data_IF_388968630784
#
_entry.id   IF_388968630784
#
_cell.length_a   1.000
_cell.length_b   1.000
_cell.length_c   1.000
_cell.angle_alpha   90.00
_cell.angle_beta   90.00
_cell.angle_gamma   90.00
#
_symmetry.space_group_name_H-M   'P 1'
#
loop_
_entity.id
_entity.type
_entity.pdbx_description
1 polymer ?
#
# COMPACT_ATOMS: atom_id res chain seq x y z
N UNK A 1 9.29 8.15 13.59
CA UNK A 1 8.78 8.28 12.06
C UNK A 1 7.37 7.11 12.17
N UNK A 2 6.38 7.34 12.50
CA UNK A 2 5.42 6.06 12.33
C UNK A 2 4.02 6.42 10.93
N UNK A 3 4.06 7.70 11.00
CA UNK A 3 2.90 8.01 10.16
C UNK A 3 2.06 7.44 9.17
N UNK A 4 3.21 6.85 8.47
CA UNK A 4 2.92 5.89 7.16
C UNK A 4 2.13 4.81 7.43
N UNK A 5 2.25 3.76 8.25
CA UNK A 5 2.70 2.41 8.33
C UNK A 5 0.87 2.23 9.07
N UNK A 6 0.85 2.65 10.01
CA UNK A 6 -0.32 2.85 10.81
C UNK A 6 -1.54 2.90 9.85
N UNK A 7 -1.23 4.05 8.98
CA UNK A 7 -2.50 4.58 8.20
C UNK A 7 -2.93 3.80 6.75
N UNK A 8 -1.67 3.33 6.37
CA UNK A 8 -1.83 1.98 5.60
C UNK A 8 -2.50 1.18 6.25
N UNK A 9 -2.43 0.59 7.54
CA UNK A 9 -2.99 -0.38 8.47
C UNK A 9 -4.51 -0.08 8.85
N UNK A 10 -4.40 1.04 9.17
CA UNK A 10 -5.99 1.57 9.51
C UNK A 10 -7.14 1.43 8.38
N UNK A 11 -6.39 2.29 6.92
CA UNK A 11 -7.19 2.16 5.95
C UNK A 11 -7.54 0.30 5.42
N UNK A 12 -6.32 -0.66 5.17
CA UNK A 12 -6.82 -1.51 5.03
C UNK A 12 -7.65 -2.13 5.68
N UNK A 13 -7.45 -1.94 6.86
CA UNK A 13 -8.23 -2.38 7.64
C UNK A 13 -10.25 -2.22 7.94
N UNK A 14 -10.33 -1.38 7.25
CA UNK A 14 -11.81 -0.37 6.71
C UNK A 14 -12.30 -0.86 5.61
N UNK A 15 -11.43 -1.83 5.02
CA UNK A 15 -11.54 -2.53 3.53
C UNK A 15 -11.71 -1.82 2.53
N UNK A 16 -10.32 -0.42 2.56
CA UNK A 16 -9.65 -0.76 1.41
C UNK A 16 -9.08 -1.47 0.40
N UNK A 17 -9.09 -1.48 -0.97
CA UNK A 17 -9.37 -2.11 -1.81
C UNK A 17 -6.75 -1.83 -1.81
N UNK A 18 -6.66 -2.72 -2.06
CA UNK A 18 -5.25 -2.74 -2.72
C UNK A 18 -4.37 -2.42 -3.53
N UNK A 19 -5.36 -3.13 -3.89
CA UNK A 19 -5.05 -3.39 -6.02
C UNK A 19 -5.57 -2.06 -7.10
N UNK A 20 -6.44 -1.00 -6.15
CA UNK A 20 -6.98 0.20 -7.06
C UNK A 20 -5.49 0.93 -8.08
N UNK A 21 -6.29 1.00 -9.26
CA UNK A 21 -5.24 1.81 -9.77
C UNK A 21 -5.67 3.60 -9.96
N UNK A 22 -4.49 4.01 -9.77
CA UNK A 22 -4.80 5.64 -10.22
C UNK A 22 -4.50 6.06 -11.59
N UNK A 23 -4.74 7.18 -11.75
CA UNK A 23 -4.99 7.55 -13.77
C UNK A 23 -4.12 7.04 -14.67
N UNK A 24 -2.58 7.17 -13.98
CA UNK A 24 -1.47 6.54 -14.59
C UNK A 24 -1.46 4.55 -14.64
N UNK A 25 -2.28 4.31 -13.85
CA UNK A 25 -2.37 2.51 -13.83
C UNK A 25 -1.42 2.30 -12.58
N UNK A 26 -1.23 3.13 -12.05
CA UNK A 26 -0.14 2.54 -10.54
C UNK A 26 -0.76 2.10 -9.64
N UNK A 27 -0.57 1.26 -8.49
CA UNK A 27 -1.25 0.49 -8.18
C UNK A 27 -0.47 1.22 -6.44
N UNK A 28 -0.80 1.07 -4.90
CA UNK A 28 -0.28 1.41 -3.81
C UNK A 28 1.03 0.41 -3.92
N UNK A 29 0.99 -0.71 -4.38
CA UNK A 29 1.90 -1.29 -4.39
C UNK A 29 3.33 -0.64 -5.25
N UNK A 30 2.67 -0.53 -6.56
CA UNK A 30 3.90 0.68 -7.47
C UNK A 30 4.38 1.73 -6.54
N UNK A 31 3.42 2.51 -6.11
CA UNK A 31 4.07 3.38 -5.39
C UNK A 31 5.27 3.10 -4.31
N UNK A 32 4.57 2.30 -3.62
CA UNK A 32 5.22 1.78 -2.39
C UNK A 32 7.10 1.20 -2.56
N UNK A 33 7.31 0.13 -4.34
CA UNK A 33 8.30 -0.36 -4.66
C UNK A 33 9.24 0.71 -5.26
N UNK A 34 8.84 1.77 -6.05
CA UNK A 34 9.52 3.24 -6.20
C UNK A 34 9.71 3.72 -5.56
N UNK A 35 9.33 3.97 -4.22
CA UNK A 35 9.44 4.96 -3.09
C UNK A 35 10.58 4.32 -2.62
N UNK A 36 10.80 2.50 -2.82
CA UNK A 36 11.50 1.79 -1.74
C UNK A 36 11.13 1.51 -0.19
N UNK A 37 9.95 1.70 0.01
CA UNK A 37 9.39 1.47 1.39
C UNK A 37 8.98 0.29 2.21
N UNK A 38 9.73 -0.14 2.20
CA UNK A 38 10.24 -1.29 2.37
C UNK A 38 9.15 -2.19 3.30
N UNK A 39 8.53 -1.40 4.40
CA UNK A 39 7.36 -2.01 5.55
C UNK A 39 6.01 -2.07 4.83
N UNK A 40 6.31 -0.80 4.15
CA UNK A 40 4.56 -0.88 3.39
C UNK A 40 4.37 -1.97 1.92
N UNK A 41 5.92 -1.89 1.22
CA UNK A 41 5.57 -3.47 0.69
C UNK A 41 5.18 -4.34 1.16
N UNK A 42 5.62 -4.59 1.97
CA UNK A 42 5.31 -6.21 2.92
C UNK A 42 4.01 -5.98 3.25
N UNK A 43 3.56 -5.09 3.79
CA UNK A 43 2.13 -5.25 4.66
C UNK A 43 0.89 -4.99 3.09
N UNK A 44 1.14 -4.19 2.07
CA UNK A 44 0.56 -4.70 1.09
C UNK A 44 0.43 -5.88 0.54
N UNK A 45 1.55 -6.31 0.20
CA UNK A 45 2.06 -7.77 -0.38
C UNK A 45 1.09 -8.80 0.65
N UNK A 46 1.23 -8.97 2.20
CA UNK A 46 0.47 -9.58 3.25
C UNK A 46 -1.23 -9.48 2.99
N UNK A 47 -1.32 -8.26 2.35
CA UNK A 47 -3.01 -8.23 2.26
C UNK A 47 -3.07 -7.98 0.56
N UNK A 48 -2.70 -8.91 -0.13
CA UNK A 48 -3.01 -9.52 -1.26
C UNK A 48 -3.31 -8.49 -2.32
N UNK A 49 -1.63 -7.38 -2.26
CA UNK A 49 -1.33 -6.35 -3.11
C UNK A 49 -0.58 -7.23 -4.55
N UNK A 50 -1.31 -6.84 -5.62
CA UNK A 50 -0.15 -7.26 -6.65
C UNK A 50 -0.29 -6.84 -8.21
#
# INVERSE_FOLDING_TARGET
MYANKETVEVLINHGADVNVQDNDGNTPLNHAEWRKHREIIVLLKKHGAR
#
